data_IF_435572756974
#
_entry.id   IF_435572756974
#
_cell.length_a   1.000
_cell.length_b   1.000
_cell.length_c   1.000
_cell.angle_alpha   90.00
_cell.angle_beta   90.00
_cell.angle_gamma   90.00
#
_symmetry.space_group_name_H-M   'P 1'
#
loop_
_entity.id
_entity.type
_entity.pdbx_description
1 polymer ?
#
# COMPACT_ATOMS: atom_id res chain seq x y z
N UNK A 1 -76.67 -55.00 25.32
CA UNK A 1 -75.45 -55.34 24.90
C UNK A 1 -74.58 -54.05 25.35
N UNK A 2 -73.96 -54.27 26.61
CA UNK A 2 -73.07 -52.74 26.71
C UNK A 2 -71.64 -52.97 26.22
N UNK A 3 -70.83 -51.75 25.67
CA UNK A 3 -69.77 -52.19 25.39
C UNK A 3 -68.91 -51.13 26.39
N UNK A 4 -67.62 -51.82 26.52
CA UNK A 4 -66.79 -51.11 27.48
C UNK A 4 -66.28 -49.90 26.99
N UNK A 5 -65.70 -48.65 28.49
CA UNK A 5 -64.84 -47.47 27.58
C UNK A 5 -64.13 -48.03 27.98
N UNK A 6 -62.38 -48.43 26.90
CA UNK A 6 -61.17 -47.81 26.70
C UNK A 6 -60.79 -46.83 27.66
N UNK A 7 -60.04 -46.86 28.39
CA UNK A 7 -58.98 -45.59 28.98
C UNK A 7 -58.12 -45.17 28.32
N UNK A 8 -58.88 -43.84 27.86
CA UNK A 8 -58.01 -42.87 26.54
C UNK A 8 -56.66 -42.20 27.49
N UNK A 9 -56.62 -42.46 28.69
CA UNK A 9 -55.63 -41.54 29.89
C UNK A 9 -54.52 -42.26 29.42
N UNK A 10 -53.68 -43.39 29.21
CA UNK A 10 -52.36 -43.37 28.68
C UNK A 10 -51.62 -42.92 27.49
N UNK A 11 -52.44 -43.07 25.79
CA UNK A 11 -51.98 -42.79 24.88
C UNK A 11 -52.37 -40.91 24.94
N UNK A 12 -53.24 -40.18 26.02
CA UNK A 12 -53.02 -38.93 25.68
C UNK A 12 -51.60 -38.34 26.89
N UNK A 13 -51.02 -38.78 27.57
CA UNK A 13 -49.99 -39.37 28.15
C UNK A 13 -48.80 -38.89 27.36
N UNK A 14 -49.00 -40.11 26.78
CA UNK A 14 -47.75 -40.39 25.62
C UNK A 14 -47.57 -39.14 24.82
N UNK A 15 -48.42 -39.23 24.10
CA UNK A 15 -48.59 -37.56 23.05
C UNK A 15 -48.52 -36.27 23.61
N UNK A 16 -49.02 -35.95 25.07
CA UNK A 16 -48.12 -35.18 25.58
C UNK A 16 -46.59 -34.88 25.78
N UNK A 17 -46.20 -36.22 26.57
CA UNK A 17 -44.61 -36.16 26.70
C UNK A 17 -44.04 -36.43 25.11
N UNK A 18 -44.48 -36.69 24.38
CA UNK A 18 -43.69 -36.58 22.82
C UNK A 18 -43.67 -35.42 22.23
N UNK A 19 -44.94 -34.73 22.60
CA UNK A 19 -44.43 -32.99 22.14
C UNK A 19 -44.10 -32.87 22.90
N UNK A 20 -43.96 -32.63 24.25
CA UNK A 20 -42.71 -31.53 25.06
C UNK A 20 -41.71 -32.48 24.92
N UNK A 21 -41.31 -33.67 24.39
CA UNK A 21 -39.72 -33.81 23.69
C UNK A 21 -39.52 -32.84 22.60
N UNK A 22 -40.38 -32.80 21.62
CA UNK A 22 -40.13 -32.21 20.22
C UNK A 22 -39.93 -30.73 21.07
N UNK A 23 -40.91 -30.35 21.88
CA UNK A 23 -40.75 -28.44 21.31
C UNK A 23 -39.32 -28.53 22.49
N UNK A 24 -38.93 -29.35 23.51
CA UNK A 24 -37.44 -29.39 24.05
C UNK A 24 -36.17 -29.36 23.49
N UNK A 25 -36.51 -29.85 21.75
CA UNK A 25 -35.24 -29.60 20.98
C UNK A 25 -34.42 -28.10 20.80
N UNK A 26 -35.05 -27.41 21.30
CA UNK A 26 -34.75 -25.85 20.75
C UNK A 26 -34.20 -25.34 22.20
N UNK A 27 -33.13 -26.54 21.71
CA UNK A 27 -31.57 -25.84 22.65
C UNK A 27 -31.30 -24.52 22.10
N UNK A 28 -32.02 -23.49 22.67
CA UNK A 28 -30.87 -22.06 22.49
C UNK A 28 -30.08 -22.41 23.29
N UNK A 29 -28.71 -22.51 22.60
CA UNK A 29 -27.51 -22.70 22.68
C UNK A 29 -26.87 -20.59 22.66
N UNK A 30 -27.26 -20.09 23.53
CA UNK A 30 -27.08 -18.31 23.05
C UNK A 30 -25.44 -19.04 23.21
N UNK A 31 -25.06 -18.33 21.91
CA UNK A 31 -23.70 -18.68 21.83
C UNK A 31 -23.32 -17.27 22.58
N UNK A 32 -22.91 -17.37 23.45
CA UNK A 32 -22.06 -16.44 24.29
C UNK A 32 -21.32 -15.92 23.39
N UNK A 33 -21.84 -14.90 22.79
CA UNK A 33 -20.55 -13.86 21.76
C UNK A 33 -19.64 -13.32 22.93
N UNK A 34 -19.02 -14.76 22.90
CA UNK A 34 -17.53 -14.20 23.83
C UNK A 34 -16.58 -13.32 22.14
N UNK A 35 -16.57 -11.67 22.58
CA UNK A 35 -15.77 -11.46 21.11
C UNK A 35 -14.76 -11.94 20.95
N UNK A 36 -15.20 -12.26 19.46
CA UNK A 36 -14.19 -12.88 18.44
C UNK A 36 -12.87 -12.14 18.94
N UNK A 37 -11.94 -13.26 19.60
CA UNK A 37 -10.50 -13.10 19.93
C UNK A 37 -9.64 -12.12 18.35
N UNK A 38 -10.05 -12.62 17.54
CA UNK A 38 -9.07 -11.78 16.11
C UNK A 38 -10.03 -10.75 15.81
N UNK A 39 -9.67 -9.83 15.26
CA UNK A 39 -10.06 -8.37 14.28
C UNK A 39 -10.89 -9.09 13.49
N UNK A 40 -12.39 -8.98 13.73
CA UNK A 40 -13.06 -9.40 11.91
C UNK A 40 -12.67 -7.85 11.05
N UNK A 41 -12.19 -6.82 11.25
CA UNK A 41 -11.77 -5.81 10.52
C UNK A 41 -10.01 -5.74 10.35
N UNK A 42 -9.86 -5.67 8.44
CA UNK A 42 -8.80 -6.16 8.16
C UNK A 42 -7.59 -5.26 8.32
N UNK A 43 -8.26 -3.57 8.80
CA UNK A 43 -7.46 -2.69 9.33
C UNK A 43 -6.92 -2.73 10.11
N UNK A 44 -7.19 -3.70 11.50
CA UNK A 44 -6.86 -4.19 12.56
C UNK A 44 -5.95 -5.08 12.51
N UNK A 45 -6.37 -6.08 11.55
CA UNK A 45 -5.10 -7.38 11.11
C UNK A 45 -4.35 -6.91 10.48
N UNK A 46 -4.42 -6.25 9.56
CA UNK A 46 -3.16 -5.84 8.37
C UNK A 46 -3.14 -4.05 8.61
N UNK A 47 -2.39 -3.97 9.52
CA UNK A 47 -2.51 -2.26 9.94
C UNK A 47 -1.26 -1.89 8.95
N UNK A 48 -1.24 -0.86 8.33
CA UNK A 48 -0.52 0.11 7.82
C UNK A 48 0.30 0.77 9.01
N UNK A 49 1.62 0.12 9.10
CA UNK A 49 2.61 1.21 10.46
C UNK A 49 3.81 1.84 9.39
N UNK A 50 4.33 2.84 10.51
CA UNK A 50 5.50 3.56 9.54
C UNK A 50 6.39 3.10 9.98
N UNK A 51 7.77 2.64 9.41
CA UNK A 51 9.29 2.39 9.63
C UNK A 51 10.13 3.20 8.49
N UNK A 52 11.38 2.63 9.12
CA UNK A 52 12.52 2.88 8.45
C UNK A 52 12.90 1.70 7.51
N UNK A 53 12.88 2.54 6.85
CA UNK A 53 13.00 1.40 5.34
C UNK A 53 14.43 1.87 4.47
N UNK A 54 15.00 0.86 3.65
CA UNK A 54 15.78 1.15 2.66
C UNK A 54 15.26 1.78 1.20
N UNK A 55 15.46 2.85 0.99
CA UNK A 55 15.19 3.08 -0.87
C UNK A 55 16.64 2.82 -1.81
N UNK A 56 16.50 1.99 -2.51
CA UNK A 56 17.45 1.32 -3.18
C UNK A 56 17.18 1.57 -4.69
N UNK A 57 18.04 2.07 -5.68
CA UNK A 57 18.42 2.11 -6.68
C UNK A 57 19.81 1.50 -7.91
N UNK A 58 19.32 0.96 -8.57
CA UNK A 58 20.59 -0.01 -9.32
C UNK A 58 20.52 1.09 -10.44
N UNK A 59 22.17 1.34 -10.53
CA UNK A 59 22.82 1.97 -12.14
C UNK A 59 23.46 1.15 -12.99
N UNK A 60 22.96 0.45 -13.67
CA UNK A 60 23.98 -0.23 -14.66
C UNK A 60 25.12 0.74 -15.21
N UNK A 61 26.19 -0.10 -15.33
CA UNK A 61 27.27 0.44 -15.87
C UNK A 61 27.52 0.59 -17.21
N UNK A 62 27.95 1.76 -17.85
CA UNK A 62 27.94 1.54 -19.32
C UNK A 62 29.65 2.06 -20.19
N UNK A 63 30.23 1.29 -20.69
CA UNK A 63 31.42 1.27 -21.53
C UNK A 63 32.12 2.56 -21.41
N UNK A 64 31.11 3.47 -22.02
CA UNK A 64 31.69 4.97 -22.09
C UNK A 64 31.50 5.78 -20.72
N UNK A 65 30.53 5.14 -19.75
CA UNK A 65 30.38 6.26 -18.64
C UNK A 65 29.08 7.09 -19.03
N UNK A 66 28.49 7.01 -19.78
CA UNK A 66 27.15 7.72 -20.05
C UNK A 66 26.24 6.66 -19.25
N UNK A 67 24.64 7.49 -18.61
CA UNK A 67 23.65 7.27 -18.62
C UNK A 67 22.83 7.02 -19.16
N UNK A 68 22.44 5.82 -19.97
CA UNK A 68 21.11 5.95 -20.70
C UNK A 68 20.45 6.36 -20.19
N UNK A 69 19.60 7.00 -21.09
CA UNK A 69 18.19 8.63 -20.86
C UNK A 69 17.23 7.89 -19.78
N UNK A 70 17.14 6.53 -19.83
CA UNK A 70 15.76 6.42 -18.70
C UNK A 70 16.65 6.10 -17.39
N UNK A 71 17.86 5.54 -17.23
CA UNK A 71 18.88 5.70 -15.68
C UNK A 71 18.79 6.91 -15.32
N UNK A 72 19.12 7.70 -16.05
CA UNK A 72 19.58 9.53 -15.96
C UNK A 72 18.18 9.68 -15.82
N UNK A 73 16.83 9.54 -16.12
CA UNK A 73 15.26 10.19 -15.39
C UNK A 73 15.17 9.19 -14.07
N UNK A 74 15.82 7.81 -13.80
CA UNK A 74 15.46 7.56 -12.96
C UNK A 74 16.75 8.15 -11.72
N UNK A 75 18.04 8.27 -12.09
CA UNK A 75 18.70 8.93 -11.19
C UNK A 75 18.21 10.46 -10.67
N UNK A 76 17.47 11.06 -11.95
CA UNK A 76 17.10 12.32 -11.00
C UNK A 76 15.91 12.44 -10.33
N UNK A 77 14.93 11.14 -10.55
CA UNK A 77 13.78 11.33 -9.16
C UNK A 77 14.13 10.79 -7.87
N UNK A 78 15.17 9.73 -8.45
CA UNK A 78 15.89 9.05 -7.21
C UNK A 78 16.17 10.04 -6.12
N UNK A 79 17.24 11.19 -6.91
CA UNK A 79 18.11 12.35 -5.38
C UNK A 79 17.21 13.03 -5.39
N UNK A 80 16.07 13.78 -6.33
CA UNK A 80 15.24 14.06 -5.78
C UNK A 80 14.12 13.68 -4.29
N UNK A 81 14.18 12.36 -4.62
CA UNK A 81 13.45 11.83 -3.20
C UNK A 81 14.08 11.82 -2.22
N UNK A 82 15.72 11.25 -2.29
CA UNK A 82 16.71 11.62 -1.53
C UNK A 82 16.91 13.37 -0.69
N UNK A 83 16.44 13.92 -1.54
CA UNK A 83 16.60 15.44 -0.68
C UNK A 83 15.37 15.87 -0.26
N UNK A 84 14.46 15.30 -0.35
CA UNK A 84 12.72 15.16 0.32
C UNK A 84 12.56 14.51 1.47
N UNK A 85 12.93 12.91 1.44
CA UNK A 85 12.50 12.59 2.13
C UNK A 85 13.83 11.76 3.04
N UNK A 86 15.04 11.79 2.03
CA UNK A 86 16.39 11.00 3.01
C UNK A 86 16.67 11.15 3.95
N UNK A 87 17.01 10.32 4.99
CA UNK A 87 17.59 10.32 6.43
C UNK A 87 18.84 9.83 6.30
N UNK A 88 19.65 10.36 7.16
CA UNK A 88 21.66 9.98 6.71
C UNK A 88 22.01 10.38 5.19
N UNK A 89 22.76 9.56 5.00
CA UNK A 89 23.78 9.69 3.84
C UNK A 89 23.38 9.15 2.24
N UNK A 90 23.72 9.43 1.32
CA UNK A 90 23.19 8.70 -0.53
C UNK A 90 24.63 7.57 -0.23
N UNK A 91 24.37 6.44 0.22
CA UNK A 91 25.24 5.36 -0.08
C UNK A 91 25.42 5.31 -1.61
N UNK A 92 26.63 4.81 -2.05
CA UNK A 92 26.94 4.37 -3.52
C UNK A 92 27.86 3.59 -3.41
N UNK A 93 27.13 2.20 -3.84
CA UNK A 93 28.13 0.97 -3.70
C UNK A 93 28.57 0.82 -4.85
N UNK A 94 30.01 0.49 -5.32
CA UNK A 94 30.44 0.21 -6.14
C UNK A 94 30.82 -1.21 -6.55
N UNK A 95 30.67 -2.21 -7.57
CA UNK A 95 31.23 -3.28 -7.62
C UNK A 95 32.77 -3.33 -7.79
N UNK A 96 33.00 -4.53 -7.23
CA UNK A 96 34.68 -4.70 -6.53
C UNK A 96 35.26 -6.32 -6.86
N UNK A 97 36.15 -6.43 -7.77
CA UNK A 97 37.08 -7.44 -7.86
C UNK A 97 36.00 -7.93 -9.66
N UNK A 98 36.09 -7.31 -10.41
CA UNK A 98 35.38 -7.14 -11.74
C UNK A 98 36.66 -6.65 -12.93
N UNK A 99 36.69 -7.42 -13.99
CA UNK A 99 37.77 -7.02 -14.99
C UNK A 99 37.79 -5.76 -15.23
N UNK A 100 39.08 -5.44 -15.41
CA UNK A 100 39.84 -4.11 -15.65
C UNK A 100 38.76 -2.94 -16.34
N UNK A 101 38.14 -3.74 -17.77
CA UNK A 101 37.39 -2.91 -18.40
C UNK A 101 35.84 -2.77 -17.77
N UNK A 102 35.98 -3.23 -16.83
CA UNK A 102 34.03 -3.13 -16.40
C UNK A 102 34.63 -2.39 -15.29
N UNK A 103 35.51 -2.30 -14.35
CA UNK A 103 35.88 -1.58 -13.52
C UNK A 103 36.11 0.10 -14.04
N UNK A 104 36.89 0.04 -14.82
CA UNK A 104 36.93 1.33 -15.62
C UNK A 104 35.29 2.18 -16.29
N UNK A 105 34.31 1.50 -16.53
CA UNK A 105 33.18 1.73 -17.04
C UNK A 105 32.34 2.39 -15.67
N UNK A 106 32.55 1.27 -14.13
CA UNK A 106 32.06 1.82 -13.39
C UNK A 106 32.71 2.92 -12.30
N UNK A 107 33.69 3.61 -12.79
CA UNK A 107 34.29 4.86 -12.45
C UNK A 107 34.01 5.72 -13.18
N UNK A 108 33.65 5.37 -14.37
CA UNK A 108 33.08 6.61 -15.36
C UNK A 108 31.45 6.95 -14.59
N UNK A 109 30.70 5.64 -14.48
CA UNK A 109 29.73 6.07 -14.31
C UNK A 109 29.16 6.90 -12.88
N UNK A 110 29.90 6.09 -11.91
CA UNK A 110 30.31 6.98 -10.81
C UNK A 110 30.37 8.09 -10.80
N UNK A 111 31.11 8.96 -11.99
CA UNK A 111 31.59 9.85 -11.84
C UNK A 111 30.21 10.89 -12.75
N UNK A 112 29.88 10.09 -13.78
CA UNK A 112 28.74 10.57 -13.78
C UNK A 112 27.80 10.64 -12.78
N UNK A 113 27.37 10.06 -12.04
CA UNK A 113 26.41 9.93 -10.81
C UNK A 113 26.68 11.24 -9.63
N UNK A 114 27.89 11.05 -9.63
CA UNK A 114 28.50 12.13 -8.16
C UNK A 114 28.52 13.89 -9.62
N UNK A 115 28.55 13.65 -10.76
CA UNK A 115 27.77 15.09 -11.13
C UNK A 115 26.77 15.50 -11.24
N UNK A 116 25.95 14.49 -11.80
CA UNK A 116 24.58 14.47 -11.61
C UNK A 116 23.53 15.31 -9.61
N UNK A 117 24.27 14.00 -9.23
CA UNK A 117 24.14 14.29 -7.79
C UNK A 117 24.56 16.25 -7.20
N UNK A 118 25.77 16.26 -7.79
CA UNK A 118 26.09 17.78 -7.34
C UNK A 118 25.19 19.00 -8.21
N UNK A 119 24.49 18.87 -9.32
CA UNK A 119 23.99 19.52 -10.41
C UNK A 119 22.63 19.55 -9.62
N UNK A 120 22.21 18.18 -9.12
CA UNK A 120 20.72 18.03 -8.22
C UNK A 120 20.51 18.93 -6.86
N UNK A 121 21.74 19.35 -6.42
CA UNK A 121 21.69 19.95 -5.10
C UNK A 121 22.17 18.57 -3.50
N UNK A 122 22.66 17.35 -4.19
CA UNK A 122 23.30 17.09 -3.17
C UNK A 122 24.33 16.92 -2.65
N UNK A 123 24.17 17.33 -1.70
CA UNK A 123 25.84 18.28 -0.65
C UNK A 123 26.89 16.61 -0.52
N UNK A 124 28.44 17.09 -1.24
CA UNK A 124 29.15 16.22 -1.11
C UNK A 124 29.70 15.29 0.07
N UNK A 125 29.53 15.90 1.00
CA UNK A 125 29.36 14.96 2.74
C UNK A 125 28.36 14.42 2.86
N UNK A 126 27.24 14.54 2.25
CA UNK A 126 26.16 13.70 2.63
C UNK A 126 26.08 12.10 1.55
N UNK A 127 27.23 12.26 0.46
CA UNK A 127 28.04 10.83 -0.25
C UNK A 127 28.71 9.99 0.44
N UNK A 128 27.83 8.91 0.84
CA UNK A 128 29.22 7.74 1.11
C UNK A 128 28.85 7.18 -0.15
N UNK A 129 30.58 6.78 -0.71
CA UNK A 129 31.11 5.66 -1.26
C UNK A 129 31.80 4.53 -1.22
N UNK A 130 31.04 3.44 -1.15
CA UNK A 130 31.30 1.96 -0.55
C UNK A 130 31.84 1.28 -1.89
N UNK A 131 32.46 0.14 -1.37
CA UNK A 131 32.37 -1.39 -2.08
C UNK A 131 31.87 -2.57 -2.26
N UNK A 132 31.23 -3.47 -2.52
CA UNK A 132 30.92 -4.75 -2.44
C UNK A 132 32.24 -5.76 -3.41
N UNK A 133 31.93 -7.18 -2.91
CA UNK A 133 32.75 -7.87 -3.84
C UNK A 133 31.66 -8.56 -4.86
N UNK A 134 32.16 -8.86 -6.23
CA UNK A 134 30.86 -9.35 -7.19
C UNK A 134 30.85 -10.56 -6.98
N UNK A 135 29.46 -11.54 -6.82
CA UNK A 135 30.03 -12.98 -6.00
C UNK A 135 29.78 -13.77 -7.65
N UNK A 136 29.29 -13.24 -8.70
CA UNK A 136 29.09 -13.75 -9.75
C UNK A 136 29.29 -13.13 -11.21
N UNK A 137 30.85 -12.76 -11.38
CA UNK A 137 30.90 -12.11 -12.16
C UNK A 137 30.92 -11.84 -13.91
N UNK A 138 29.87 -12.84 -14.11
CA UNK A 138 29.50 -12.99 -15.52
C UNK A 138 28.01 -12.34 -15.34
N UNK A 139 27.80 -12.14 -14.48
CA UNK A 139 26.33 -11.64 -14.59
C UNK A 139 26.33 -10.40 -14.38
N UNK A 140 25.62 -9.00 -14.94
CA UNK A 140 26.23 -7.17 -14.59
C UNK A 140 26.07 -7.24 -13.45
N UNK A 141 26.84 -6.35 -13.01
CA UNK A 141 27.05 -5.40 -11.40
C UNK A 141 27.17 -3.86 -11.32
N UNK A 142 26.19 -4.15 -11.11
CA UNK A 142 25.25 -2.62 -11.22
C UNK A 142 25.90 -1.82 -9.77
N UNK A 143 25.96 -0.43 -9.94
CA UNK A 143 26.04 0.84 -9.10
C UNK A 143 24.69 0.43 -8.27
N UNK A 144 24.86 0.27 -6.96
CA UNK A 144 23.85 0.25 -5.92
C UNK A 144 23.92 2.36 -5.63
N UNK A 145 22.50 2.71 -5.09
CA UNK A 145 22.57 3.83 -5.18
C UNK A 145 21.29 3.08 -3.47
N UNK A 146 21.82 4.05 -2.32
CA UNK A 146 20.85 3.39 -1.20
C UNK A 146 20.76 5.04 -0.42
N UNK A 147 19.79 5.00 0.41
CA UNK A 147 19.68 5.82 1.44
C UNK A 147 18.72 5.14 2.39
N UNK A 148 18.71 5.66 3.64
CA UNK A 148 17.09 5.49 4.34
C UNK A 148 16.35 6.50 4.08
N UNK A 149 14.70 5.85 4.57
CA UNK A 149 13.78 6.76 4.93
C UNK A 149 12.56 6.08 5.17
N UNK A 150 11.60 7.05 5.97
CA UNK A 150 10.40 6.63 6.61
C UNK A 150 9.57 6.21 5.24
N UNK A 151 9.04 4.68 5.01
CA UNK A 151 7.77 4.39 4.86
C UNK A 151 6.66 3.54 5.23
N UNK A 152 5.42 3.69 4.29
CA UNK A 152 4.67 2.35 5.30
C UNK A 152 4.53 1.35 4.31
N UNK A 153 4.49 0.95 5.44
CA UNK A 153 4.15 -0.80 5.11
C UNK A 153 3.16 -1.67 6.17
N UNK A 154 2.62 -3.06 5.51
CA UNK A 154 2.07 -3.34 6.64
C UNK A 154 2.70 -4.45 7.31
N UNK A 155 2.49 -4.60 8.66
CA UNK A 155 3.22 -5.14 9.64
C UNK A 155 3.05 -6.33 9.42
N UNK A 156 1.63 -7.28 9.09
CA UNK A 156 1.41 -8.92 8.99
C UNK A 156 2.07 -9.00 7.51
N UNK A 157 2.37 -10.74 7.44
CA UNK A 157 2.68 -10.94 6.51
C UNK A 157 1.75 -11.43 5.28
N UNK A 158 1.44 -10.92 4.06
CA UNK A 158 0.44 -11.78 3.17
C UNK A 158 0.59 -13.19 2.78
N UNK A 159 -0.42 -13.84 2.42
CA UNK A 159 -0.46 -15.17 2.10
C UNK A 159 -0.55 -16.22 3.18
N UNK A 160 -1.68 -15.65 3.94
CA UNK A 160 -1.06 -16.33 5.72
C UNK A 160 -2.58 -17.16 5.35
N UNK A 161 -3.08 -18.10 5.52
CA UNK A 161 -4.35 -18.95 5.24
C UNK A 161 -4.21 -20.06 6.31
N UNK A 162 -4.72 -19.41 7.53
CA UNK A 162 -4.95 -20.05 8.43
C UNK A 162 -5.80 -21.15 8.77
N UNK A 163 -7.06 -20.87 8.11
CA UNK A 163 -8.32 -21.43 7.78
C UNK A 163 -8.56 -22.15 6.46
N UNK A 164 -9.12 -23.19 6.03
CA UNK A 164 -9.02 -23.03 4.41
C UNK A 164 -10.52 -22.23 4.09
N UNK A 165 -10.47 -21.73 2.60
CA UNK A 165 -11.33 -21.35 1.95
C UNK A 165 -12.05 -21.87 1.50
N UNK A 166 -12.59 -23.20 1.23
CA UNK A 166 -13.25 -24.53 1.16
C UNK A 166 -14.09 -24.88 2.16
N UNK A 167 -15.33 -25.28 1.86
CA UNK A 167 -15.79 -25.94 2.47
C UNK A 167 -15.23 -27.17 3.68
N UNK A 168 -14.54 -26.73 4.68
CA UNK A 168 -13.69 -27.72 5.41
C UNK A 168 -14.24 -27.73 6.62
N UNK A 169 -14.74 -26.83 7.65
CA UNK A 169 -15.05 -26.42 8.52
C UNK A 169 -16.70 -25.50 8.48
N UNK A 170 -17.72 -25.89 8.76
CA UNK A 170 -18.68 -25.60 8.81
C UNK A 170 -19.25 -24.53 9.82
N UNK A 171 -18.85 -24.33 10.56
CA UNK A 171 -18.65 -23.13 11.93
C UNK A 171 -18.31 -22.29 11.52
N UNK A 172 -17.34 -22.01 10.78
CA UNK A 172 -16.72 -20.86 10.30
C UNK A 172 -17.05 -20.36 8.90
N UNK A 173 -17.31 -21.52 7.72
CA UNK A 173 -18.05 -21.44 6.32
C UNK A 173 -19.46 -20.73 6.73
N UNK A 174 -19.86 -20.68 7.73
CA UNK A 174 -21.45 -20.34 8.10
C UNK A 174 -21.51 -18.85 8.68
N UNK A 175 -20.01 -18.23 9.46
CA UNK A 175 -20.18 -17.31 10.09
C UNK A 175 -20.39 -16.18 9.31
N UNK A 176 -19.89 -16.00 8.16
CA UNK A 176 -19.85 -15.24 7.39
C UNK A 176 -18.72 -13.92 7.84
N UNK A 177 -17.25 -14.40 8.24
CA UNK A 177 -16.48 -14.07 8.43
C UNK A 177 -15.41 -13.79 7.22
N UNK A 178 -14.89 -12.48 6.97
CA UNK A 178 -13.98 -12.47 5.85
C UNK A 178 -12.87 -13.33 6.20
N UNK A 179 -12.12 -13.39 5.10
CA UNK A 179 -10.92 -14.20 5.10
C UNK A 179 -9.68 -13.97 5.63
N UNK A 180 -8.65 -14.37 6.21
CA UNK A 180 -7.50 -14.06 6.67
C UNK A 180 -7.27 -12.65 6.47
N UNK A 181 -6.48 -13.32 4.91
CA UNK A 181 -5.67 -12.10 4.24
C UNK A 181 -6.49 -11.31 3.67
N UNK A 182 -7.99 -11.06 3.68
CA UNK A 182 -8.76 -10.33 3.76
C UNK A 182 -8.04 -8.42 3.97
N UNK A 183 -8.16 -7.69 2.25
CA UNK A 183 -7.68 -6.47 2.89
C UNK A 183 -5.62 -6.54 2.55
N UNK A 184 -4.90 -7.31 2.79
CA UNK A 184 -3.60 -7.52 3.48
C UNK A 184 -3.02 -6.84 2.07
N UNK A 185 -3.28 -7.39 0.98
CA UNK A 185 -2.72 -7.22 -0.65
C UNK A 185 -3.59 -5.50 -0.96
N UNK A 186 -4.58 -4.85 -0.64
CA UNK A 186 -4.96 -3.57 -0.15
C UNK A 186 -4.15 -2.61 0.23
N UNK A 187 -4.30 -3.12 1.59
CA UNK A 187 -3.34 -2.16 2.54
C UNK A 187 -1.87 -2.29 2.49
N UNK A 188 -1.14 -3.19 1.86
CA UNK A 188 -0.02 -3.02 0.99
C UNK A 188 0.14 -2.42 -0.38
N UNK A 189 -0.85 -2.64 -1.09
CA UNK A 189 -0.55 -2.00 -2.33
C UNK A 189 -0.93 -0.28 -1.59
N UNK A 190 -1.94 0.17 -1.01
CA UNK A 190 -1.93 1.44 -0.53
C UNK A 190 -0.54 2.24 0.44
N UNK A 191 -0.34 1.46 1.33
CA UNK A 191 0.98 1.39 2.04
C UNK A 191 2.51 2.11 0.88
N UNK A 192 2.38 1.02 -0.14
CA UNK A 192 3.56 1.33 -1.32
C UNK A 192 2.90 2.68 -2.53
N UNK A 193 1.94 2.61 -2.73
CA UNK A 193 1.51 4.04 -3.72
C UNK A 193 1.44 5.64 -2.59
N UNK A 194 1.54 5.36 -0.88
CA UNK A 194 1.72 6.72 -0.90
C UNK A 194 3.02 7.54 -0.60
N UNK A 195 3.04 8.63 -0.69
CA UNK A 195 4.08 9.52 -1.53
C UNK A 195 4.78 9.69 0.05
N UNK A 196 4.31 10.77 1.05
CA UNK A 196 4.81 10.91 2.33
C UNK A 196 3.79 9.77 3.26
N UNK A 197 4.63 8.97 3.86
CA UNK A 197 4.21 7.81 5.46
C UNK A 197 3.47 8.83 6.13
N UNK A 198 3.94 9.96 6.58
CA UNK A 198 3.44 10.99 7.79
C UNK A 198 2.25 11.25 7.36
N UNK A 199 1.68 11.74 6.28
CA UNK A 199 0.45 12.24 5.58
C UNK A 199 -0.42 10.50 6.44
N UNK A 200 -0.45 9.54 6.77
CA UNK A 200 -0.95 8.55 7.75
C UNK A 200 -1.65 9.10 8.79
N UNK A 201 -0.75 9.57 9.60
CA UNK A 201 -0.33 9.94 10.81
C UNK A 201 -1.00 11.21 10.98
N UNK A 202 -0.87 11.75 10.39
CA UNK A 202 -1.34 13.49 10.52
C UNK A 202 -1.19 14.67 8.80
N UNK A 203 -2.42 15.11 8.93
CA UNK A 203 -2.68 15.59 8.08
C UNK A 203 -1.19 16.73 8.26
N UNK A 204 -1.26 17.32 6.87
CA UNK A 204 -0.49 18.93 6.56
C UNK A 204 -1.60 19.53 7.48
N UNK A 205 -0.01 20.70 7.69
CA UNK A 205 -0.55 21.80 8.16
C UNK A 205 -2.05 22.41 6.96
N UNK A 206 -2.92 23.02 7.37
CA UNK A 206 -3.89 24.20 6.72
C UNK A 206 -2.56 25.54 6.41
N UNK A 207 -2.56 25.62 4.91
CA UNK A 207 -1.60 27.25 4.60
C UNK A 207 -2.60 28.26 5.01
N UNK A 208 -2.04 29.31 4.65
CA UNK A 208 -2.92 30.74 5.05
C UNK A 208 -3.90 30.48 3.70
N UNK A 209 -5.33 30.96 4.37
CA UNK A 209 -6.59 31.17 3.46
C UNK A 209 -6.52 31.99 2.56
N UNK A 210 -6.29 31.37 1.06
CA UNK A 210 -7.16 32.44 -0.19
C UNK A 210 -7.67 33.22 0.44
N UNK A 211 -7.51 34.69 0.59
CA UNK A 211 -8.33 35.62 1.26
C UNK A 211 -9.31 36.37 0.24
N UNK A 212 -7.94 36.42 -1.04
CA UNK A 212 -8.74 37.53 -2.14
C UNK A 212 -9.51 36.25 -3.11
N UNK A 213 -9.08 34.79 -3.16
CA UNK A 213 -10.34 34.14 -3.67
C UNK A 213 -11.78 34.15 -3.10
N UNK A 214 -11.19 33.49 -1.86
CA UNK A 214 -12.64 33.31 -1.39
C UNK A 214 -13.76 34.80 -1.10
N UNK A 215 -13.16 35.53 -0.69
CA UNK A 215 -13.70 37.49 -0.86
C UNK A 215 -14.60 37.30 -2.22
N UNK A 216 -14.06 37.38 -3.30
CA UNK A 216 -13.90 37.28 -4.96
C UNK A 216 -15.60 36.08 -4.87
N UNK A 217 -15.45 35.14 -4.56
CA UNK A 217 -16.82 33.91 -4.85
C UNK A 217 -18.07 34.40 -3.70
N UNK A 218 -17.09 35.09 -3.11
CA UNK A 218 -18.28 35.54 -1.96
C UNK A 218 -19.28 36.67 -2.69
N UNK A 219 -18.48 37.95 -3.41
CA UNK A 219 -18.52 38.88 -3.78
C UNK A 219 -19.66 38.53 -5.04
N UNK A 220 -19.43 37.61 -6.31
CA UNK A 220 -19.65 37.41 -6.98
C UNK A 220 -21.54 36.93 -6.77
N UNK A 221 -21.35 35.91 -6.25
CA UNK A 221 -22.31 35.39 -5.45
C UNK A 221 -23.64 36.02 -4.82
N UNK A 222 -22.75 37.26 -4.31
CA UNK A 222 -24.06 38.51 -3.39
C UNK A 222 -24.51 39.49 -4.86
N UNK A 223 -23.36 39.68 -5.93
CA UNK A 223 -23.80 40.59 -6.84
C UNK A 223 -24.59 39.67 -8.24
N UNK A 224 -24.72 38.49 -7.63
CA UNK A 224 -25.75 37.57 -8.68
C UNK A 224 -25.06 37.51 -9.88
N UNK A 225 -23.68 37.10 -9.78
CA UNK A 225 -22.47 36.92 -10.84
C UNK A 225 -22.18 35.52 -10.19
N UNK A 226 -21.84 34.70 -11.42
CA UNK A 226 -21.10 33.27 -11.37
C UNK A 226 -19.91 32.89 -11.15
N UNK A 227 -19.15 32.44 -9.51
CA UNK A 227 -18.56 32.60 -8.85
C UNK A 227 -17.36 31.40 -9.78
N UNK A 228 -17.95 30.95 -10.69
CA UNK A 228 -17.00 29.78 -11.40
C UNK A 228 -15.66 30.71 -11.97
N UNK A 229 -13.98 29.65 -11.93
CA UNK A 229 -13.56 30.06 -13.03
C UNK A 229 -14.24 30.15 -14.22
N UNK A 230 -13.51 30.95 -15.39
CA UNK A 230 -13.40 31.46 -16.72
C UNK A 230 -12.41 30.39 -17.43
N UNK A 231 -12.74 29.17 -17.83
CA UNK A 231 -11.65 28.56 -18.44
C UNK A 231 -11.44 28.83 -19.79
N UNK A 232 -10.21 29.75 -20.26
CA UNK A 232 -10.03 29.67 -21.15
C UNK A 232 -9.25 28.50 -21.70
N UNK A 233 -10.08 27.82 -22.79
CA UNK A 233 -9.50 26.75 -23.45
C UNK A 233 -8.86 27.65 -24.47
N UNK A 234 -7.54 27.06 -24.50
CA UNK A 234 -6.59 27.47 -25.90
C UNK A 234 -6.85 26.39 -27.16
N UNK A 235 -7.47 26.67 -26.97
CA UNK A 235 -8.16 25.90 -28.53
C UNK A 235 -7.78 24.12 -28.80
N UNK A 236 -7.33 23.99 -28.04
CA UNK A 236 -6.44 22.84 -28.33
C UNK A 236 -7.20 21.45 -27.73
N UNK A 237 -8.45 21.47 -26.53
CA UNK A 237 -8.96 20.55 -25.91
C UNK A 237 -10.46 20.65 -26.68
N UNK A 238 -10.41 21.13 -27.56
CA UNK A 238 -11.93 21.09 -28.51
C UNK A 238 -12.13 19.75 -29.24
N UNK A 239 -12.43 18.74 -28.61
CA UNK A 239 -12.81 17.37 -29.39
C UNK A 239 -13.60 17.91 -30.00
N UNK A 240 -14.42 18.59 -29.85
CA UNK A 240 -15.77 18.80 -31.33
C UNK A 240 -15.41 19.01 -32.41
N UNK A 241 -14.33 19.15 -32.65
CA UNK A 241 -13.58 19.75 -34.24
C UNK A 241 -12.88 18.89 -34.70
N UNK A 242 -12.83 17.25 -33.85
CA UNK A 242 -12.00 16.29 -34.97
C UNK A 242 -12.95 15.06 -35.17
N UNK A 243 -14.06 15.44 -35.21
CA UNK A 243 -15.41 14.62 -36.14
C UNK A 243 -16.55 14.96 -36.82
N UNK A 244 -15.69 15.30 -37.68
CA UNK A 244 -16.52 15.86 -39.08
C UNK A 244 -16.56 14.58 -39.96
N UNK A 245 -18.15 14.68 -40.12
CA UNK A 245 -18.54 13.51 -41.35
C UNK A 245 -17.75 14.53 -42.50
#
# INVERSE_FOLDING_TARGET
MTLPALPRTPLALAAVTALAALLGACRAERVTTTGSLAPVDYRARHPIALADGTRSLDIFPTGTGHLDPRQAADLDAFLLEFRRYGRGRLVVDLPRGVSPAVGAAVERTAAAIRRVGAEGGVPPDSVAVTGYAVAAPRLAAPIRLSFQRMEARVTSQCGLWPRDLGVSDPAYNLSNEPSWNLGCATQSNLAASVADPIDLVRGRPEGRIDTPRRVKDITDLRDGKDPSTTWRQDGQASVKSQVGN
#
